data_IF_110707226527
#
_entry.id   IF_110707226527
#
_cell.length_a   1.000
_cell.length_b   1.000
_cell.length_c   1.000
_cell.angle_alpha   90.00
_cell.angle_beta   90.00
_cell.angle_gamma   90.00
#
_symmetry.space_group_name_H-M   'P 1'
#
loop_
_entity.id
_entity.type
_entity.pdbx_description
1 polymer ?
#
# COMPACT_ATOMS: atom_id res chain seq x y z
N UNK A 1 5.42 -32.24 42.55
CA UNK A 1 6.48 -33.24 40.87
C UNK A 1 6.08 -32.43 40.22
N UNK A 2 6.63 -31.03 38.97
CA UNK A 2 5.93 -31.15 38.03
C UNK A 2 7.69 -31.14 37.48
N UNK A 3 7.29 -32.03 35.97
CA UNK A 3 8.73 -32.20 35.37
C UNK A 3 9.31 -31.01 34.61
N UNK A 4 10.48 -30.84 34.59
CA UNK A 4 10.74 -29.03 33.39
C UNK A 4 10.94 -30.00 32.19
N UNK A 5 10.62 -28.96 31.38
CA UNK A 5 10.44 -29.66 29.62
C UNK A 5 11.48 -28.80 29.12
N UNK A 6 12.54 -28.83 29.23
CA UNK A 6 13.95 -28.22 28.76
C UNK A 6 13.89 -28.60 27.45
N UNK A 7 13.03 -28.56 26.44
CA UNK A 7 13.14 -28.01 25.18
C UNK A 7 13.80 -26.53 24.41
N UNK A 8 15.37 -26.83 23.55
CA UNK A 8 15.82 -26.23 23.13
C UNK A 8 15.26 -25.22 21.75
N UNK A 9 15.28 -24.15 21.75
CA UNK A 9 14.44 -23.50 20.60
C UNK A 9 14.97 -24.07 18.97
N UNK A 10 14.08 -24.62 18.60
CA UNK A 10 14.60 -25.14 17.02
C UNK A 10 15.45 -23.89 16.18
N UNK A 11 16.20 -24.21 15.95
CA UNK A 11 16.96 -22.99 14.63
C UNK A 11 16.12 -22.27 13.59
N UNK A 12 16.41 -21.16 13.94
CA UNK A 12 15.80 -20.06 12.74
C UNK A 12 15.40 -20.68 11.49
N UNK A 13 16.20 -22.00 10.96
CA UNK A 13 15.85 -22.42 9.40
C UNK A 13 15.01 -23.45 9.52
N UNK A 14 14.58 -24.23 10.90
CA UNK A 14 13.98 -25.46 11.00
C UNK A 14 12.02 -24.98 10.73
N UNK A 15 12.02 -23.45 10.96
CA UNK A 15 10.29 -22.80 10.80
C UNK A 15 9.61 -22.70 9.40
N UNK A 16 10.58 -23.30 8.60
CA UNK A 16 10.36 -23.33 7.35
C UNK A 16 8.91 -24.49 7.16
N UNK A 17 8.12 -24.00 6.90
CA UNK A 17 7.28 -25.31 7.43
C UNK A 17 6.61 -24.96 5.29
N UNK A 18 6.94 -25.44 4.66
CA UNK A 18 6.24 -26.18 3.38
C UNK A 18 4.88 -25.67 2.88
N UNK A 19 4.47 -24.76 3.38
CA UNK A 19 2.88 -24.38 2.59
C UNK A 19 2.87 -22.64 2.26
N UNK A 20 1.89 -21.97 1.16
CA UNK A 20 2.38 -20.56 0.80
C UNK A 20 1.56 -19.73 1.97
N UNK A 21 3.27 -19.13 1.99
CA UNK A 21 3.22 -17.99 3.55
C UNK A 21 2.19 -17.14 3.13
N UNK A 22 1.16 -16.71 4.04
CA UNK A 22 0.05 -15.97 3.50
C UNK A 22 1.04 -14.44 3.67
N UNK A 23 0.22 -13.77 2.78
CA UNK A 23 0.50 -12.41 2.74
C UNK A 23 -0.29 -11.52 3.77
N UNK A 24 0.35 -10.11 3.63
CA UNK A 24 -0.99 -9.42 4.25
C UNK A 24 -0.46 -8.22 4.07
N UNK A 25 -1.50 -7.19 4.01
CA UNK A 25 -1.00 -5.63 4.45
C UNK A 25 -1.33 -4.75 4.88
N UNK A 26 -0.71 -3.48 4.80
CA UNK A 26 -0.68 -2.76 6.06
C UNK A 26 -1.68 -1.18 5.74
N UNK A 27 -2.28 -1.01 6.89
CA UNK A 27 -3.47 0.29 7.00
C UNK A 27 -2.95 0.88 7.76
N UNK A 28 -3.07 2.30 7.43
CA UNK A 28 -2.38 3.13 8.09
C UNK A 28 -3.04 5.15 7.82
N UNK A 29 -3.14 5.67 9.13
CA UNK A 29 -3.63 7.43 8.32
C UNK A 29 -2.16 7.69 9.19
N UNK A 30 -1.46 8.45 8.22
CA UNK A 30 -0.12 9.23 9.22
C UNK A 30 0.44 10.75 8.82
N UNK A 31 0.74 11.23 9.34
CA UNK A 31 0.92 12.58 8.58
C UNK A 31 2.23 13.00 8.07
N UNK A 32 2.52 13.92 7.47
CA UNK A 32 3.89 14.05 6.75
C UNK A 32 5.38 14.06 6.95
N UNK A 33 5.05 13.83 8.73
CA UNK A 33 6.57 13.40 9.16
C UNK A 33 6.05 11.72 9.86
N UNK A 34 4.99 11.16 8.71
CA UNK A 34 4.91 9.40 9.58
C UNK A 34 4.19 9.59 11.03
N UNK A 35 3.58 10.57 11.66
CA UNK A 35 3.25 10.36 12.78
C UNK A 35 1.85 9.57 12.34
N UNK A 36 1.45 9.21 13.97
CA UNK A 36 0.21 8.01 13.48
C UNK A 36 -0.76 8.37 14.95
N UNK A 37 0.26 8.98 15.90
CA UNK A 37 -0.81 9.14 16.89
C UNK A 37 0.24 10.12 18.25
N UNK A 38 -0.97 10.17 19.44
CA UNK A 38 -0.27 11.10 20.51
C UNK A 38 -1.49 10.85 21.78
N UNK A 39 -0.37 11.07 22.63
CA UNK A 39 -0.94 10.11 23.85
C UNK A 39 -1.56 8.80 23.81
N UNK A 40 -1.16 7.64 22.99
CA UNK A 40 -2.39 6.56 23.40
C UNK A 40 -3.54 7.06 22.13
N UNK A 41 -3.67 7.95 21.70
CA UNK A 41 -5.00 8.26 20.09
C UNK A 41 -4.79 8.88 19.18
N UNK A 42 -5.27 8.67 18.04
CA UNK A 42 -5.34 9.43 16.81
C UNK A 42 -5.51 11.58 17.64
N UNK A 43 -4.57 11.84 16.71
CA UNK A 43 -4.59 13.57 16.84
C UNK A 43 -5.45 14.18 16.42
N UNK A 44 -6.25 13.44 15.21
CA UNK A 44 -6.86 13.79 14.44
C UNK A 44 -8.57 13.35 14.74
N UNK A 45 -9.82 14.09 13.72
CA UNK A 45 -11.08 13.36 13.76
C UNK A 45 -10.98 13.18 12.17
N UNK A 46 -11.07 12.05 11.50
CA UNK A 46 -11.43 12.02 10.26
C UNK A 46 -12.34 10.75 10.20
N UNK A 47 -13.98 11.41 9.97
CA UNK A 47 -15.14 10.15 9.74
C UNK A 47 -14.39 9.50 8.22
N UNK A 48 -14.18 10.04 7.70
CA UNK A 48 -13.85 9.82 6.05
C UNK A 48 -12.43 8.36 6.12
N UNK A 49 -11.42 8.30 6.64
CA UNK A 49 -10.30 7.84 6.91
C UNK A 49 -11.44 6.36 8.02
N UNK A 50 -12.16 6.95 8.77
CA UNK A 50 -12.32 5.49 9.66
C UNK A 50 -13.71 4.69 8.68
N UNK A 51 -14.04 5.23 7.68
CA UNK A 51 -15.20 4.84 6.54
C UNK A 51 -14.13 3.82 5.61
N UNK A 52 -13.03 4.64 5.48
CA UNK A 52 -12.20 4.02 4.25
C UNK A 52 -11.15 2.77 5.15
N UNK A 53 -11.03 2.97 6.26
CA UNK A 53 -10.48 1.61 6.91
C UNK A 53 -11.51 0.57 7.15
N UNK A 54 -12.57 1.40 7.18
CA UNK A 54 -13.63 -0.26 7.55
C UNK A 54 -14.13 -1.08 6.10
N UNK A 55 -14.09 -0.21 5.02
CA UNK A 55 -14.41 -0.76 4.16
C UNK A 55 -13.28 -1.56 3.70
N UNK A 56 -12.20 -1.20 3.50
CA UNK A 56 -10.53 -1.91 3.27
C UNK A 56 -10.92 -3.41 4.01
N UNK A 57 -11.34 -3.55 5.46
CA UNK A 57 -10.62 -4.15 6.50
C UNK A 57 -11.93 -5.36 6.19
N UNK A 58 -13.40 -5.08 6.01
CA UNK A 58 -14.26 -6.19 5.83
C UNK A 58 -14.50 -6.45 4.58
N UNK A 59 -13.89 -5.82 3.13
CA UNK A 59 -13.97 -6.12 2.13
C UNK A 59 -12.87 -7.51 1.63
N UNK A 60 -13.03 -9.15 2.38
CA UNK A 60 -12.73 -10.04 1.69
C UNK A 60 -12.83 -10.12 -0.24
N UNK A 61 -11.73 -10.91 -0.55
CA UNK A 61 -11.61 -11.11 -1.88
C UNK A 61 -12.68 -12.60 -1.85
N UNK A 62 -12.81 -13.11 -1.03
CA UNK A 62 -13.75 -14.34 -1.12
C UNK A 62 -14.88 -14.35 -0.08
N UNK A 63 -15.69 -14.67 -1.05
CA UNK A 63 -17.26 -14.39 -0.27
C UNK A 63 -17.24 -14.92 1.11
N UNK A 64 -16.66 -16.38 1.23
CA UNK A 64 -16.96 -16.82 2.38
C UNK A 64 -15.85 -17.15 3.46
N UNK A 65 -15.10 -16.14 3.34
CA UNK A 65 -13.68 -15.65 3.92
C UNK A 65 -13.56 -14.34 4.80
N UNK A 66 -13.38 -14.59 6.04
CA UNK A 66 -13.39 -12.97 6.53
C UNK A 66 -12.06 -12.47 6.93
N UNK A 67 -12.12 -11.10 6.54
CA UNK A 67 -10.59 -10.74 6.87
C UNK A 67 -10.33 -10.63 8.56
N UNK A 68 -8.66 -10.79 8.70
CA UNK A 68 -8.52 -10.33 9.92
C UNK A 68 -7.15 -9.03 10.04
N UNK A 69 -7.83 -8.32 11.50
CA UNK A 69 -6.87 -7.29 11.21
C UNK A 69 -6.41 -8.04 12.91
N UNK A 70 -5.01 -7.47 12.92
CA UNK A 70 -3.90 -7.26 13.71
C UNK A 70 -4.00 -6.20 14.16
N UNK A 71 -3.71 -5.56 15.16
CA UNK A 71 -3.49 -4.47 16.09
C UNK A 71 -2.61 -4.63 17.12
N UNK A 72 -1.99 -3.49 17.88
CA UNK A 72 -1.64 -3.60 19.27
C UNK A 72 -2.34 -3.68 20.21
N UNK A 73 -1.92 -3.65 21.45
CA UNK A 73 -2.77 -3.70 22.91
C UNK A 73 -3.40 -1.79 23.08
N UNK A 74 -2.41 -1.27 22.64
CA UNK A 74 -2.75 0.37 22.90
C UNK A 74 -3.69 0.76 21.64
N UNK A 75 -3.93 0.45 20.43
CA UNK A 75 -4.54 0.86 19.54
C UNK A 75 -5.62 0.31 19.77
N UNK A 76 -5.83 -1.22 20.30
CA UNK A 76 -7.56 -2.05 21.00
C UNK A 76 -8.00 -1.38 22.08
N UNK A 77 -6.97 -0.49 22.99
CA UNK A 77 -7.59 0.13 23.71
C UNK A 77 -8.24 1.40 23.47
N UNK A 78 -8.09 2.29 22.46
CA UNK A 78 -7.88 3.86 21.94
C UNK A 78 -9.31 3.19 20.97
N UNK A 79 -10.01 2.50 20.66
CA UNK A 79 -11.13 2.02 20.46
C UNK A 79 -12.46 2.10 21.27
N UNK A 80 -13.48 2.94 20.99
CA UNK A 80 -14.44 3.62 22.11
C UNK A 80 -15.24 2.18 22.51
N UNK A 81 -15.56 1.56 23.23
CA UNK A 81 -16.45 0.09 24.11
C UNK A 81 -17.30 -0.12 23.40
N UNK A 82 -18.13 1.47 23.06
CA UNK A 82 -19.48 1.25 21.83
C UNK A 82 -19.45 -0.11 20.38
N UNK A 83 -17.84 0.70 19.36
CA UNK A 83 -17.78 0.47 18.55
C UNK A 83 -16.38 -1.28 18.98
N UNK A 84 -15.91 -1.94 20.05
CA UNK A 84 -15.58 -2.94 20.16
C UNK A 84 -16.17 -4.15 20.05
N UNK A 85 -15.98 -5.43 20.16
CA UNK A 85 -14.89 -5.18 18.92
C UNK A 85 -15.86 -4.59 17.51
N UNK A 86 -14.83 -4.14 16.40
CA UNK A 86 -15.38 -3.82 15.48
C UNK A 86 -15.84 -5.16 14.35
N UNK A 87 -17.88 -5.03 14.08
CA UNK A 87 -18.18 -6.00 13.51
C UNK A 87 -17.58 -6.34 11.70
N UNK A 88 -17.73 -7.79 11.17
CA UNK A 88 -17.44 -8.07 10.26
C UNK A 88 -16.06 -8.71 9.96
N UNK A 89 -15.17 -8.62 11.15
CA UNK A 89 -13.55 -9.42 10.83
C UNK A 89 -13.37 -9.49 11.90
N UNK A 90 -12.40 -10.41 11.80
CA UNK A 90 -11.61 -11.24 13.24
C UNK A 90 -10.69 -10.19 13.37
N UNK A 91 -11.30 -9.49 14.94
CA UNK A 91 -9.73 -8.66 15.92
C UNK A 91 -8.79 -9.44 16.38
N UNK A 92 -7.14 -9.46 15.85
CA UNK A 92 -6.37 -10.09 17.09
C UNK A 92 -5.77 -8.96 17.15
N UNK A 93 -5.42 -8.79 18.89
CA UNK A 93 -4.68 -7.73 19.53
C UNK A 93 -3.73 -8.68 20.22
N UNK A 94 -2.44 -8.34 19.50
CA UNK A 94 -1.37 -8.31 20.39
C UNK A 94 -0.59 -7.77 21.46
N UNK A 95 -0.25 -8.53 22.85
CA UNK A 95 -0.60 -8.24 23.89
C UNK A 95 0.85 -8.83 24.31
N UNK A 96 1.74 -8.14 25.17
CA UNK A 96 2.65 -8.56 25.50
C UNK A 96 2.71 -9.37 26.86
N UNK A 97 1.70 -9.59 27.15
CA UNK A 97 0.69 -10.60 28.84
C UNK A 97 1.15 -12.13 29.17
N UNK A 98 2.39 -12.30 28.51
CA UNK A 98 3.08 -13.89 28.78
C UNK A 98 4.92 -13.52 29.01
N UNK A 99 5.18 -13.09 29.79
CA UNK A 99 6.50 -13.45 31.03
C UNK A 99 7.38 -13.51 29.89
N UNK A 100 7.78 -12.34 28.16
CA UNK A 100 8.81 -12.55 27.42
C UNK A 100 8.82 -11.26 26.98
N UNK A 101 9.47 -10.18 28.16
CA UNK A 101 10.00 -9.00 27.69
C UNK A 101 10.96 -8.48 26.80
N UNK A 102 10.22 -8.40 25.56
CA UNK A 102 11.45 -8.30 24.48
C UNK A 102 11.58 -6.70 24.43
N UNK A 103 12.68 -6.25 24.45
CA UNK A 103 12.98 -4.62 24.34
C UNK A 103 12.22 -3.85 23.33
N UNK A 104 12.14 -2.88 23.32
CA UNK A 104 11.53 -1.49 22.42
C UNK A 104 11.63 -1.74 21.41
N UNK A 105 13.44 -1.64 21.42
CA UNK A 105 14.08 -1.33 19.87
C UNK A 105 13.89 -3.00 19.01
N UNK A 106 13.70 -4.09 19.85
CA UNK A 106 13.39 -5.07 19.27
C UNK A 106 12.25 -5.43 18.61
N UNK A 107 11.02 -4.79 18.74
CA UNK A 107 9.74 -4.56 18.46
C UNK A 107 9.67 -3.57 17.10
N UNK A 108 10.24 -2.98 17.73
CA UNK A 108 10.55 -1.79 16.46
C UNK A 108 11.26 -2.39 15.27
N UNK A 109 12.28 -2.98 15.40
CA UNK A 109 13.08 -3.90 14.01
C UNK A 109 11.61 -4.60 13.68
N UNK A 110 11.03 -5.23 14.44
CA UNK A 110 10.19 -6.39 14.29
C UNK A 110 9.18 -5.94 13.17
N UNK A 111 8.49 -4.49 13.30
CA UNK A 111 7.69 -3.56 12.61
C UNK A 111 8.16 -2.76 11.62
N UNK A 112 9.51 -2.62 11.09
CA UNK A 112 10.33 -2.45 10.17
C UNK A 112 10.35 -3.29 9.42
N UNK A 113 10.95 -4.58 9.74
CA UNK A 113 11.08 -6.05 8.58
C UNK A 113 9.83 -6.19 8.34
N UNK A 114 8.78 -6.10 9.06
CA UNK A 114 7.73 -6.38 8.34
C UNK A 114 6.86 -5.97 7.66
N UNK A 115 7.24 -4.25 7.52
CA UNK A 115 6.57 -2.87 6.48
C UNK A 115 7.14 -3.59 5.45
N UNK A 116 8.73 -3.81 5.44
CA UNK A 116 9.22 -4.34 4.06
C UNK A 116 9.66 -5.47 3.90
N UNK A 117 8.73 -6.63 4.43
CA UNK A 117 8.81 -7.75 3.88
C UNK A 117 8.19 -8.05 2.56
N UNK A 118 8.55 -8.99 2.29
CA UNK A 118 8.38 -9.26 0.72
C UNK A 118 6.93 -9.76 0.76
N UNK A 119 6.30 -10.40 1.97
CA UNK A 119 5.08 -10.92 2.76
C UNK A 119 4.04 -9.87 2.81
N UNK A 120 4.47 -8.30 2.68
CA UNK A 120 3.57 -7.04 2.64
C UNK A 120 3.23 -7.19 1.06
N UNK A 121 2.12 -7.12 0.50
CA UNK A 121 1.50 -7.14 -0.42
C UNK A 121 1.26 -5.64 -0.63
N UNK A 122 0.63 -4.99 0.03
CA UNK A 122 0.37 -3.49 -0.39
C UNK A 122 0.61 -2.87 1.52
N UNK A 123 0.61 -1.27 1.17
CA UNK A 123 0.42 -0.45 2.19
C UNK A 123 -0.77 0.83 1.67
N UNK A 124 -1.84 0.65 2.57
CA UNK A 124 -2.51 1.57 2.11
C UNK A 124 -2.28 2.60 3.32
N UNK A 125 -2.41 3.89 2.81
CA UNK A 125 -2.03 5.19 3.68
C UNK A 125 -2.70 6.26 3.48
N UNK A 126 -3.52 6.48 4.80
CA UNK A 126 -4.19 8.34 4.46
C UNK A 126 -3.14 9.14 4.90
N UNK A 127 -2.58 9.86 3.93
CA UNK A 127 -1.88 10.61 3.62
C UNK A 127 -2.58 12.41 4.69
N UNK A 128 -1.83 12.40 5.47
CA UNK A 128 -2.42 13.54 6.14
C UNK A 128 -1.31 15.16 6.06
N UNK A 129 -1.75 15.82 5.15
CA UNK A 129 -0.98 16.82 4.86
C UNK A 129 -0.95 18.03 5.95
N UNK A 130 -1.41 18.21 6.46
CA UNK A 130 -1.21 19.24 7.83
C UNK A 130 -0.43 18.72 8.76
N UNK A 131 0.03 19.85 9.60
CA UNK A 131 1.34 19.48 10.22
C UNK A 131 0.77 19.38 11.90
N UNK A 132 0.40 18.01 12.52
CA UNK A 132 -0.11 17.20 14.00
C UNK A 132 1.24 17.05 14.54
N UNK A 133 0.94 17.47 15.77
CA UNK A 133 2.48 16.93 16.52
C UNK A 133 1.59 15.34 17.32
N UNK A 134 2.82 14.60 16.73
CA UNK A 134 2.65 13.19 17.35
C UNK A 134 4.23 12.59 18.10
N UNK A 135 3.19 11.71 18.71
CA UNK A 135 4.49 11.24 19.89
C UNK A 135 5.12 9.67 19.20
N UNK A 136 3.97 8.79 18.13
CA UNK A 136 4.42 7.48 17.75
C UNK A 136 4.18 7.71 16.44
N UNK A 137 4.73 7.15 16.15
CA UNK A 137 5.40 6.93 14.18
C UNK A 137 5.71 5.82 13.71
N UNK A 138 5.42 6.02 12.65
CA UNK A 138 5.33 4.24 11.53
C UNK A 138 6.97 4.24 11.29
N UNK A 139 7.25 2.96 11.07
CA UNK A 139 9.02 3.14 10.80
C UNK A 139 8.87 3.14 9.22
N UNK A 140 10.43 3.79 8.58
CA UNK A 140 10.43 4.19 7.68
C UNK A 140 9.94 3.25 6.48
N UNK A 141 9.57 3.49 5.72
CA UNK A 141 8.81 2.56 4.35
C UNK A 141 9.77 2.89 3.33
N UNK A 142 10.58 1.37 2.73
CA UNK A 142 11.38 1.64 1.69
C UNK A 142 10.41 1.42 0.39
N UNK A 143 10.37 2.61 -0.33
CA UNK A 143 9.64 3.27 -1.49
C UNK A 143 10.26 2.44 -2.41
N UNK A 144 11.54 2.16 -2.25
CA UNK A 144 12.26 1.19 -3.56
C UNK A 144 11.49 0.04 -4.10
N UNK A 145 10.98 -0.37 -3.24
CA UNK A 145 10.16 -1.78 -3.43
C UNK A 145 8.77 -1.49 -3.54
N UNK A 146 8.07 -0.72 -3.22
CA UNK A 146 6.86 -0.24 -3.35
C UNK A 146 6.35 1.00 -4.35
N UNK A 147 5.09 0.61 -5.49
CA UNK A 147 5.41 1.47 -6.15
C UNK A 147 3.93 1.72 -5.87
N UNK A 148 3.45 3.20 -5.93
CA UNK A 148 2.07 4.16 -5.91
C UNK A 148 1.31 3.15 -6.90
N UNK A 149 0.39 2.48 -6.34
CA UNK A 149 -0.71 2.25 -6.98
C UNK A 149 -2.17 2.60 -6.96
N UNK A 150 -2.37 3.84 -6.25
CA UNK A 150 -3.67 4.67 -5.99
C UNK A 150 -3.84 5.84 -5.48
N UNK A 151 -4.15 7.03 -5.85
CA UNK A 151 -4.06 8.01 -5.11
C UNK A 151 -5.38 9.01 -4.98
N UNK A 152 -6.42 8.86 -4.49
CA UNK A 152 -7.61 9.72 -4.17
C UNK A 152 -7.18 11.25 -4.27
N UNK A 153 -8.17 11.97 -4.76
CA UNK A 153 -8.35 13.44 -5.07
C UNK A 153 -8.21 13.76 -3.31
N UNK A 154 -7.58 14.83 -2.72
CA UNK A 154 -7.30 15.56 -1.61
C UNK A 154 -8.79 15.86 -1.36
N UNK A 155 -8.84 15.39 0.11
CA UNK A 155 -10.35 15.86 1.09
C UNK A 155 -10.29 16.75 1.71
N UNK A 156 -10.93 17.63 2.19
CA UNK A 156 -10.99 18.76 3.47
C UNK A 156 -11.94 18.27 4.33
N UNK A 157 -11.58 17.57 5.43
CA UNK A 157 -12.48 17.29 6.56
C UNK A 157 -12.16 18.15 7.90
N UNK A 158 -12.74 18.52 8.40
CA UNK A 158 -12.30 19.30 10.09
C UNK A 158 -10.98 20.10 10.05
N UNK A 159 -10.67 20.98 8.60
CA UNK A 159 -9.30 21.54 8.63
C UNK A 159 -8.36 20.84 8.51
N UNK A 160 -8.46 19.65 8.11
CA UNK A 160 -7.43 18.98 7.80
C UNK A 160 -7.64 18.33 6.32
N UNK A 161 -6.70 18.49 5.25
CA UNK A 161 -6.49 17.98 3.81
C UNK A 161 -5.40 16.82 4.11
N UNK A 162 -6.24 15.69 3.30
CA UNK A 162 -5.80 14.44 3.45
C UNK A 162 -6.07 13.47 2.30
N UNK A 163 -5.23 12.78 1.62
CA UNK A 163 -5.60 12.04 0.55
C UNK A 163 -5.42 10.50 1.24
N UNK A 164 -5.66 9.34 0.55
CA UNK A 164 -6.08 8.16 0.32
C UNK A 164 -5.21 7.57 -0.62
N UNK A 165 -3.90 6.99 -0.40
CA UNK A 165 -2.65 6.77 -0.93
C UNK A 165 -2.83 4.96 -0.82
N UNK A 166 -2.33 4.14 -2.34
CA UNK A 166 -1.92 3.20 -1.71
C UNK A 166 -0.49 2.50 -2.56
N UNK A 167 0.34 1.80 -2.07
CA UNK A 167 1.20 1.21 -2.21
C UNK A 167 1.23 -0.08 -2.77
N UNK A 168 2.29 -0.66 -3.77
CA UNK A 168 2.04 -1.98 -3.91
C UNK A 168 3.50 -2.61 -3.68
N UNK A 169 3.63 -3.49 -3.46
CA UNK A 169 4.74 -4.54 -3.35
C UNK A 169 5.52 -4.65 -4.82
N UNK A 170 6.38 -4.40 -5.13
CA UNK A 170 6.66 -4.77 -7.05
C UNK A 170 7.92 -6.46 -6.07
N UNK A 171 7.13 -7.04 -6.19
CA UNK A 171 7.92 -8.54 -6.29
C UNK A 171 8.32 -8.71 -8.38
N UNK A 172 10.32 -8.35 -7.78
CA UNK A 172 10.60 -8.96 -8.50
C UNK A 172 10.65 -10.33 -9.09
N UNK A 173 9.65 -10.45 -10.07
CA UNK A 173 10.16 -11.92 -11.05
C UNK A 173 11.41 -11.90 -11.22
N UNK A 174 11.92 -12.69 -10.54
CA UNK A 174 13.65 -12.95 -11.26
C UNK A 174 13.43 -12.74 -12.56
N UNK A 175 14.41 -11.50 -13.44
CA UNK A 175 14.19 -11.55 -15.11
C UNK A 175 14.52 -12.97 -15.59
N UNK A 176 13.98 -13.95 -16.18
CA UNK A 176 14.24 -15.00 -17.09
C UNK A 176 13.53 -14.05 -18.05
N UNK A 177 14.48 -13.66 -19.36
CA UNK A 177 14.61 -13.24 -20.27
C UNK A 177 14.57 -14.59 -21.23
N UNK A 178 13.03 -14.92 -21.33
CA UNK A 178 12.33 -16.42 -22.79
C UNK A 178 11.29 -15.08 -23.31
N UNK A 179 11.63 -14.46 -24.33
CA UNK A 179 10.85 -13.95 -25.74
C UNK A 179 9.76 -14.84 -25.83
N UNK A 180 8.65 -14.51 -25.27
CA UNK A 180 7.42 -14.13 -26.75
C UNK A 180 6.17 -14.38 -26.23
N UNK A 181 5.89 -13.18 -27.00
CA UNK A 181 4.37 -12.61 -27.21
C UNK A 181 3.29 -12.10 -26.14
N UNK A 182 3.84 -10.77 -26.62
CA UNK A 182 1.98 -9.84 -25.76
C UNK A 182 1.17 -9.86 -25.81
N UNK A 183 0.84 -10.20 -24.79
CA UNK A 183 -0.78 -9.90 -24.16
C UNK A 183 -1.18 -10.88 -22.79
N UNK A 184 -0.19 -12.02 -22.74
CA UNK A 184 -0.68 -12.34 -21.26
C UNK A 184 0.29 -11.87 -20.09
N UNK A 185 1.13 -11.08 -19.85
CA UNK A 185 1.94 -10.47 -18.95
C UNK A 185 0.85 -9.42 -18.56
N UNK A 186 0.02 -8.79 -18.97
CA UNK A 186 -0.61 -7.59 -18.50
C UNK A 186 -1.65 -8.35 -17.97
N UNK A 187 -2.23 -9.38 -17.88
CA UNK A 187 -3.46 -10.32 -17.73
C UNK A 187 -2.96 -10.88 -16.44
N UNK A 188 -1.89 -11.59 -16.31
CA UNK A 188 -1.06 -11.87 -14.98
C UNK A 188 -0.83 -10.75 -14.09
N UNK A 189 -0.53 -9.57 -14.43
CA UNK A 189 -0.28 -8.73 -13.07
C UNK A 189 -1.79 -8.27 -12.36
N UNK A 190 -2.05 -7.59 -13.38
CA UNK A 190 -3.75 -7.69 -12.88
C UNK A 190 -4.92 -8.46 -12.10
N UNK A 191 -4.51 -10.03 -12.45
CA UNK A 191 -4.84 -11.18 -11.32
C UNK A 191 -3.85 -11.62 -10.47
N UNK A 192 -2.84 -10.54 -10.03
CA UNK A 192 -2.23 -10.91 -8.92
C UNK A 192 -2.64 -10.03 -7.95
N UNK A 193 -3.27 -8.83 -8.71
CA UNK A 193 -3.74 -7.99 -7.53
C UNK A 193 -5.54 -7.67 -7.28
N UNK A 194 -6.04 -8.93 -7.77
CA UNK A 194 -7.41 -8.98 -8.01
C UNK A 194 -8.02 -9.14 -6.58
N UNK A 195 -6.72 -9.00 -5.16
CA UNK A 195 -7.22 -8.83 -3.76
C UNK A 195 -7.07 -8.23 -3.50
N UNK A 196 -6.84 -6.14 -3.76
CA UNK A 196 -6.97 -5.07 -3.68
C UNK A 196 -8.28 -4.65 -3.88
N UNK A 197 -8.93 -3.96 -2.71
CA UNK A 197 -10.15 -3.57 -3.31
C UNK A 197 -10.49 -2.87 -4.56
N UNK A 198 -11.27 -2.95 -4.98
CA UNK A 198 -12.26 -2.91 -6.67
C UNK A 198 -12.12 -1.09 -6.87
N UNK A 199 -12.10 -0.61 -5.76
CA UNK A 199 -12.14 0.70 -5.29
C UNK A 199 -10.88 1.63 -5.91
N UNK A 200 -10.07 1.28 -6.77
CA UNK A 200 -8.88 1.87 -6.97
C UNK A 200 -8.62 1.89 -8.92
N UNK A 201 -8.94 2.07 -9.13
CA UNK A 201 -8.68 2.46 -10.92
C UNK A 201 -8.53 3.72 -11.40
N UNK A 202 -8.45 5.06 -10.44
CA UNK A 202 -7.84 6.17 -10.80
C UNK A 202 -6.36 6.25 -10.88
N UNK A 203 -5.88 5.98 -11.99
CA UNK A 203 -4.54 5.40 -12.28
C UNK A 203 -4.08 7.06 -12.23
N UNK A 204 -3.10 7.30 -11.95
CA UNK A 204 -2.78 8.66 -11.60
C UNK A 204 -2.81 9.28 -13.16
N UNK A 205 -3.11 10.38 -12.87
CA UNK A 205 -3.51 11.37 -15.13
C UNK A 205 -2.16 11.12 -15.63
N UNK A 206 -1.27 11.43 -15.15
CA UNK A 206 0.52 10.56 -16.16
C UNK A 206 0.39 9.22 -16.66
N UNK A 207 -0.46 8.61 -16.38
CA UNK A 207 -0.27 7.27 -16.95
C UNK A 207 -1.32 7.48 -18.23
N UNK A 208 -1.57 8.52 -18.79
CA UNK A 208 -2.86 8.78 -20.02
C UNK A 208 -1.49 9.12 -20.70
N UNK A 209 -0.58 10.29 -20.33
CA UNK A 209 0.82 9.99 -21.21
C UNK A 209 1.64 9.21 -21.69
N UNK A 210 2.04 7.92 -20.14
CA UNK A 210 2.95 7.29 -20.73
C UNK A 210 2.60 6.14 -21.57
N UNK A 211 0.54 5.95 -21.14
CA UNK A 211 0.09 4.98 -22.28
C UNK A 211 0.22 4.88 -23.57
N UNK A 212 0.05 6.20 -23.68
CA UNK A 212 0.02 7.19 -25.08
C UNK A 212 1.72 6.73 -26.30
N UNK A 213 2.40 7.03 -25.18
CA UNK A 213 3.82 6.99 -25.52
C UNK A 213 4.23 5.23 -25.69
N UNK A 214 3.85 4.47 -25.40
CA UNK A 214 3.91 2.54 -24.94
C UNK A 214 2.72 2.51 -26.51
N UNK A 215 2.33 3.19 -26.37
CA UNK A 215 0.92 2.89 -27.69
C UNK A 215 1.65 3.77 -29.07
N UNK A 216 2.35 4.44 -28.97
CA UNK A 216 2.75 5.11 -30.21
C UNK A 216 3.80 4.54 -31.20
N UNK A 217 4.76 3.71 -29.75
CA UNK A 217 6.23 3.37 -29.74
C UNK A 217 5.90 1.36 -30.76
N UNK A 218 4.73 0.67 -29.66
CA UNK A 218 4.66 -0.25 -30.52
C UNK A 218 3.81 -0.55 -31.48
N UNK A 219 2.69 0.48 -31.92
CA UNK A 219 1.58 0.62 -32.86
C UNK A 219 1.35 1.79 -33.84
N UNK A 220 2.61 2.42 -33.89
CA UNK A 220 2.92 4.07 -34.39
C UNK A 220 3.23 3.69 -35.80
N UNK A 221 2.44 4.42 -36.69
CA UNK A 221 3.04 4.08 -38.01
C UNK A 221 3.98 5.37 -38.54
N UNK A 222 5.48 4.52 -38.82
CA UNK A 222 6.25 4.85 -39.14
C UNK A 222 6.28 6.18 -40.38
N UNK A 223 6.73 7.57 -40.16
CA UNK A 223 6.32 8.34 -41.53
C UNK A 223 8.06 9.16 -42.06
N UNK A 224 8.32 9.27 -42.85
CA UNK A 224 9.69 10.01 -43.11
C UNK A 224 9.31 11.74 -42.97
N UNK A 225 9.83 12.19 -42.23
CA UNK A 225 10.17 13.81 -42.52
C UNK A 225 11.12 14.09 -43.10
N UNK A 226 10.86 14.86 -44.12
CA UNK A 226 12.28 15.62 -44.91
C UNK A 226 13.28 16.11 -43.64
N UNK A 227 13.33 15.93 -42.30
CA UNK A 227 14.31 16.48 -41.42
C UNK A 227 15.54 15.23 -41.49
N UNK A 228 15.00 14.23 -42.18
CA UNK A 228 16.06 13.69 -41.89
C UNK A 228 16.27 12.28 -40.13
N UNK A 229 15.36 12.72 -39.48
CA UNK A 229 14.96 11.80 -38.62
C UNK A 229 13.64 11.13 -39.02
N UNK A 230 13.25 9.21 -38.66
CA UNK A 230 11.76 8.79 -38.48
C UNK A 230 11.22 8.86 -37.76
N UNK A 231 9.98 9.57 -37.49
CA UNK A 231 8.97 9.61 -36.74
C UNK A 231 7.72 8.35 -36.80
N UNK A 232 7.76 7.86 -35.51
CA UNK A 232 6.77 7.27 -35.26
C UNK A 232 5.09 7.93 -34.88
N UNK A 233 4.00 7.81 -35.64
CA UNK A 233 2.90 8.65 -34.74
C UNK A 233 1.74 8.04 -35.01
N UNK A 234 0.79 8.08 -34.71
CA UNK A 234 -0.37 7.68 -34.36
C UNK A 234 -1.61 9.24 -34.62
N UNK A 235 -2.54 8.54 -35.02
CA UNK A 235 -3.70 10.12 -35.51
C UNK A 235 -4.68 9.54 -34.61
N UNK A 236 -5.62 10.55 -34.02
CA UNK A 236 -6.72 11.10 -33.18
C UNK A 236 -6.93 10.89 -31.90
N UNK A 237 -5.36 10.54 -31.16
CA UNK A 237 -5.04 10.34 -29.95
C UNK A 237 -5.63 11.67 -28.95
N UNK A 238 -6.84 11.48 -28.03
CA UNK A 238 -6.46 12.76 -26.94
C UNK A 238 -6.40 12.12 -25.07
N UNK A 239 -5.62 13.33 -24.81
CA UNK A 239 -5.69 12.79 -23.38
C UNK A 239 -6.65 14.29 -22.85
N UNK A 240 -7.08 13.65 -21.85
CA UNK A 240 -8.27 14.52 -20.43
C UNK A 240 -7.41 14.35 -18.96
N UNK A 241 -6.79 15.84 -18.67
CA UNK A 241 -6.43 15.59 -17.26
C UNK A 241 -7.84 16.61 -16.59
N UNK A 242 -7.33 16.13 -15.32
CA UNK A 242 -8.53 17.07 -14.59
C UNK A 242 -7.78 18.43 -13.31
N UNK A 243 -8.28 19.44 -13.92
CA UNK A 243 -7.29 20.56 -13.80
C UNK A 243 -7.69 21.05 -11.68
N UNK A 244 -9.14 20.22 -10.98
CA UNK A 244 -9.58 20.67 -10.28
C UNK A 244 -8.71 19.90 -8.96
N UNK A 245 -7.59 18.40 -9.83
CA UNK A 245 -7.58 17.74 -8.41
C UNK A 245 -5.67 17.76 -8.67
N UNK A 246 -4.76 18.38 -9.93
CA UNK A 246 -3.86 18.79 -9.41
C UNK A 246 -3.25 19.43 -11.07
N UNK A 247 -2.43 19.87 -11.15
CA UNK A 247 -1.67 20.59 -12.68
C UNK A 247 -0.88 19.51 -13.45
N UNK A 248 -1.02 18.97 -13.99
CA UNK A 248 -1.20 18.13 -15.14
C UNK A 248 0.56 18.55 -15.99
N UNK A 249 1.50 18.51 -14.65
CA UNK A 249 2.74 18.56 -14.62
C UNK A 249 3.53 16.96 -15.30
N UNK A 250 4.32 16.88 -15.79
CA UNK A 250 4.78 15.63 -16.35
C UNK A 250 5.79 15.52 -14.86
N UNK A 251 5.80 14.86 -14.29
CA UNK A 251 6.81 13.99 -12.82
C UNK A 251 7.72 13.15 -13.58
N UNK A 252 7.00 12.50 -14.91
CA UNK A 252 8.69 11.92 -15.01
C UNK A 252 9.73 12.24 -15.93
N UNK A 253 9.32 13.47 -16.18
CA UNK A 253 10.45 14.37 -16.73
C UNK A 253 10.78 15.33 -16.11
N UNK A 254 12.00 16.59 -15.96
CA UNK A 254 12.02 17.61 -15.40
C UNK A 254 11.73 18.30 -16.72
N UNK A 255 10.34 19.41 -16.29
CA UNK A 255 10.40 20.62 -17.65
C UNK A 255 10.62 21.73 -17.36
N UNK A 256 11.21 22.44 -18.11
CA UNK A 256 11.70 23.76 -18.02
C UNK A 256 9.92 24.71 -17.97
N UNK A 257 9.60 25.17 -16.60
CA UNK A 257 8.87 25.71 -16.68
C UNK A 257 9.08 27.45 -16.36
#
# INVERSE_FOLDING_TARGET
>A
MIGYCSKSFPNMEEIMHDGPWRTYQVVVAATCNMGIGKDGKLPWRLPSDLKFFKELTVTASDPDKMNAVVMGRKTWESIPLQFRPPPGRLNVVLTRSGSFDVPSAENIAILREALNAPQCDAIHITEIETNIECDTFIPPINFSVFQPWYSSSPIVENDIRHSFVTYVCMRSSSIQEKSNCSSETKKLEVERFTFLPKMIFEKHDEYVYLRLVEEIISNGTQKDDGTGTHTLSKFGCQMRFNLRKSFPLLTTKTLCW
#
